data_IF_808989709539
#
_entry.id   IF_808989709539
#
_cell.length_a   1.000
_cell.length_b   1.000
_cell.length_c   1.000
_cell.angle_alpha   90.00
_cell.angle_beta   90.00
_cell.angle_gamma   90.00
#
_symmetry.space_group_name_H-M   'P 1'
#
loop_
_entity.id
_entity.type
_entity.pdbx_description
1 polymer ?
#
# COMPACT_ATOMS: atom_id res chain seq x y z
N UNK A 1 0.10 -9.66 -9.79
CA UNK A 1 -0.29 -10.23 -8.68
C UNK A 1 0.54 -10.17 -8.02
N UNK A 2 -0.42 -9.47 -6.62
CA UNK A 2 0.43 -9.24 -5.09
C UNK A 2 0.60 -10.48 -4.57
N UNK A 3 1.43 -9.89 -3.84
CA UNK A 3 2.30 -11.14 -3.31
C UNK A 3 2.28 -11.34 -1.93
N UNK A 4 1.91 -11.55 -0.66
CA UNK A 4 2.30 -11.46 0.79
C UNK A 4 3.35 -11.79 0.93
N UNK A 5 3.99 -12.61 1.02
CA UNK A 5 5.47 -12.45 1.39
C UNK A 5 6.50 -12.07 0.93
N UNK A 6 6.28 -11.37 -0.19
CA UNK A 6 6.61 -9.94 -0.30
C UNK A 6 7.20 -8.88 0.22
N UNK A 7 5.37 -8.75 0.43
CA UNK A 7 5.09 -7.39 1.08
C UNK A 7 5.51 -7.31 2.59
N UNK A 8 5.34 -8.33 2.81
CA UNK A 8 5.72 -8.82 4.36
C UNK A 8 7.33 -8.48 4.65
N UNK A 9 7.92 -9.20 3.61
CA UNK A 9 9.41 -8.82 3.64
C UNK A 9 9.86 -6.94 3.60
N UNK A 10 9.34 -6.53 2.32
CA UNK A 10 9.53 -5.36 2.07
C UNK A 10 8.60 -4.54 3.56
N UNK A 11 7.86 -4.69 3.68
CA UNK A 11 7.23 -3.73 4.70
C UNK A 11 8.11 -3.63 6.34
N UNK A 12 9.00 -4.92 6.84
CA UNK A 12 9.82 -5.57 7.49
C UNK A 12 10.95 -4.86 7.16
N UNK A 13 11.53 -4.88 6.70
CA UNK A 13 12.50 -3.43 6.18
C UNK A 13 12.61 -2.17 6.28
N UNK A 14 11.04 -1.68 5.83
CA UNK A 14 11.08 -0.32 5.70
C UNK A 14 10.17 0.10 7.21
N UNK A 15 10.13 -0.39 8.00
CA UNK A 15 9.46 -0.19 9.13
C UNK A 15 10.38 0.54 10.28
N UNK A 16 11.37 -0.22 9.97
CA UNK A 16 12.27 0.32 10.87
C UNK A 16 12.67 1.99 10.67
N UNK A 17 13.27 2.34 9.29
CA UNK A 17 13.01 3.49 8.75
C UNK A 17 11.99 4.70 9.29
N UNK A 18 10.74 3.55 8.85
CA UNK A 18 9.40 4.79 9.25
C UNK A 18 9.25 5.00 10.04
N UNK A 19 9.67 4.34 11.09
CA UNK A 19 9.57 4.62 13.07
C UNK A 19 10.91 5.07 13.69
N UNK A 20 12.21 5.34 12.71
CA UNK A 20 13.01 5.66 13.38
C UNK A 20 12.91 7.46 12.69
N UNK A 21 13.25 7.22 11.87
CA UNK A 21 13.84 8.33 10.81
C UNK A 21 12.25 9.75 10.79
N UNK A 22 11.46 8.75 10.01
CA UNK A 22 10.13 9.42 9.64
C UNK A 22 9.11 9.82 10.90
N UNK A 23 9.81 8.70 11.91
CA UNK A 23 8.69 8.66 12.88
C UNK A 23 7.39 8.91 13.05
N UNK A 24 7.10 8.21 12.24
CA UNK A 24 5.66 7.77 11.46
C UNK A 24 4.69 7.16 12.67
N UNK A 25 3.38 8.15 12.87
CA UNK A 25 2.77 7.25 13.10
C UNK A 25 1.17 7.26 12.36
N UNK A 26 0.61 6.27 12.80
CA UNK A 26 -0.50 5.83 12.03
C UNK A 26 -1.79 5.60 13.42
N UNK A 27 -2.94 6.67 13.40
CA UNK A 27 -3.97 6.47 14.16
C UNK A 27 -4.88 6.37 13.58
N UNK A 28 -5.95 5.69 14.34
CA UNK A 28 -7.47 5.30 13.84
C UNK A 28 -8.02 4.42 13.04
N UNK A 29 -6.94 3.67 13.06
CA UNK A 29 -7.42 1.87 12.40
C UNK A 29 -8.38 0.93 12.97
N UNK A 30 -8.93 1.39 13.91
CA UNK A 30 -9.81 0.87 14.92
C UNK A 30 -10.99 1.31 14.27
N UNK A 31 -11.17 2.36 13.68
CA UNK A 31 -12.44 3.02 12.62
C UNK A 31 -12.17 2.16 11.48
N UNK A 32 -11.46 1.24 11.09
CA UNK A 32 -11.51 0.70 9.67
C UNK A 32 -12.65 -0.16 9.64
N UNK A 33 -13.35 -0.05 8.36
CA UNK A 33 -14.44 -0.74 7.72
C UNK A 33 -14.28 -2.07 7.90
N UNK A 34 -14.87 -3.35 7.79
CA UNK A 34 -14.71 -5.02 7.13
C UNK A 34 -14.63 -4.89 5.98
N UNK A 35 -14.29 -5.99 5.34
CA UNK A 35 -13.69 -6.17 3.76
C UNK A 35 -13.33 -4.88 3.18
N UNK A 36 -13.54 -4.81 1.95
CA UNK A 36 -13.02 -3.67 1.07
C UNK A 36 -13.39 -2.07 1.30
N UNK A 37 -12.41 -1.14 1.32
CA UNK A 37 -12.61 -0.15 1.65
C UNK A 37 -11.40 1.32 0.98
N UNK A 38 -11.51 1.84 0.29
CA UNK A 38 -11.39 2.93 -0.42
C UNK A 38 -10.93 4.30 0.34
N UNK A 39 -9.32 3.73 0.69
CA UNK A 39 -8.49 5.03 1.02
C UNK A 39 -8.19 6.22 0.35
N UNK A 40 -8.38 7.66 1.00
CA UNK A 40 -8.20 8.68 0.22
C UNK A 40 -7.68 9.56 0.96
N UNK A 41 -5.93 9.88 0.57
CA UNK A 41 -5.35 10.90 1.15
C UNK A 41 -4.38 11.67 0.37
N UNK A 42 -3.98 12.91 0.76
CA UNK A 42 -3.27 13.94 0.05
C UNK A 42 -2.01 12.97 0.13
N UNK A 43 -1.50 13.44 -1.73
CA UNK A 43 0.12 13.13 -1.60
C UNK A 43 0.99 13.74 -1.60
N UNK A 44 1.92 13.82 -0.42
CA UNK A 44 3.06 14.70 -0.24
C UNK A 44 4.26 14.05 -0.20
N UNK A 45 5.38 15.01 -0.70
CA UNK A 45 6.83 14.66 -0.87
C UNK A 45 6.81 14.47 -2.46
N UNK A 46 6.80 15.16 -3.38
CA UNK A 46 6.86 14.83 -4.71
C UNK A 46 7.08 13.54 -5.20
N UNK A 47 8.39 13.26 -5.80
CA UNK A 47 8.90 12.16 -6.60
C UNK A 47 9.00 11.04 -5.26
N UNK A 48 8.85 11.24 -4.54
CA UNK A 48 9.60 10.24 -2.95
C UNK A 48 8.37 10.26 -1.92
N UNK A 49 7.05 10.01 -2.15
CA UNK A 49 6.29 10.32 -1.28
C UNK A 49 6.06 9.20 -0.17
N UNK A 50 6.12 9.25 0.54
CA UNK A 50 6.09 8.55 1.95
C UNK A 50 4.82 8.07 2.47
N UNK A 51 3.73 8.60 2.24
CA UNK A 51 2.00 8.10 2.27
C UNK A 51 1.92 7.10 2.36
N UNK A 52 2.02 6.49 1.13
CA UNK A 52 1.67 4.58 0.92
C UNK A 52 2.85 4.05 2.11
N UNK A 53 3.84 3.95 1.84
CA UNK A 53 4.89 3.12 2.71
C UNK A 53 4.30 3.65 4.63
N UNK A 54 4.32 4.42 4.99
CA UNK A 54 3.44 4.81 6.08
C UNK A 54 2.15 3.88 6.30
N UNK A 55 1.11 4.57 5.41
CA UNK A 55 0.08 3.76 6.10
C UNK A 55 -0.12 2.22 5.80
N UNK A 56 0.48 1.70 4.53
CA UNK A 56 0.55 0.44 4.38
C UNK A 56 1.14 -0.36 5.43
N UNK A 57 1.90 0.49 6.35
CA UNK A 57 3.53 -0.18 7.40
C UNK A 57 2.50 -0.19 8.46
N UNK A 58 1.32 0.87 8.77
CA UNK A 58 0.30 0.70 9.97
C UNK A 58 -0.72 -0.08 9.95
N UNK A 59 -1.71 -0.27 8.55
CA UNK A 59 -2.43 -1.34 8.60
C UNK A 59 -1.97 -2.58 8.53
N UNK A 60 -0.65 -3.29 8.19
CA UNK A 60 -0.44 -4.32 7.97
C UNK A 60 -0.22 -4.60 9.60
N UNK A 61 0.77 -3.92 10.29
CA UNK A 61 0.56 -3.88 11.66
C UNK A 61 -0.50 -4.09 12.16
N UNK A 62 -1.62 -3.67 12.09
CA UNK A 62 -2.71 -4.15 12.63
C UNK A 62 -3.55 -5.03 12.02
N UNK A 63 -3.47 -5.60 10.92
CA UNK A 63 -4.46 -6.26 10.09
C UNK A 63 -3.86 -6.89 9.41
N UNK A 64 -2.64 -7.58 9.51
CA UNK A 64 -1.76 -8.27 8.85
C UNK A 64 -1.97 -8.88 7.61
N UNK A 65 -1.01 -9.22 6.94
CA UNK A 65 -1.22 -9.68 5.18
C UNK A 65 -1.59 -10.64 4.63
N UNK A 66 -3.01 -10.50 5.11
CA UNK A 66 -4.19 -11.15 4.54
C UNK A 66 -5.32 -10.08 3.58
N UNK A 67 -4.80 -9.14 3.97
CA UNK A 67 -5.69 -7.74 3.58
C UNK A 67 -5.01 -7.16 2.91
N UNK A 68 -5.18 -7.54 1.62
CA UNK A 68 -4.26 -6.00 0.86
C UNK A 68 -4.62 -4.79 0.46
N UNK A 69 -3.21 -3.83 0.55
CA UNK A 69 -3.24 -2.73 0.42
C UNK A 69 -3.11 -2.45 -1.18
N UNK A 70 -4.11 -2.21 -1.92
CA UNK A 70 -4.03 -2.14 -3.50
C UNK A 70 -3.69 -0.20 -4.05
N UNK A 71 -2.51 0.27 -4.61
CA UNK A 71 -2.26 1.44 -4.65
C UNK A 71 -2.51 1.96 -6.01
N UNK A 72 -3.55 2.67 -6.58
CA UNK A 72 -3.84 3.23 -7.75
C UNK A 72 -3.06 4.12 -8.62
N UNK A 73 -2.15 3.75 -9.25
CA UNK A 73 -0.70 4.27 -9.45
C UNK A 73 -0.50 4.38 -11.23
N UNK A 74 0.63 5.67 -12.04
CA UNK A 74 0.80 5.74 -12.87
C UNK A 74 1.27 5.09 -13.53
N UNK A 75 1.41 4.46 -15.21
CA UNK A 75 2.02 3.15 -15.53
C UNK A 75 2.71 3.23 -15.35
N UNK A 76 3.67 4.33 -14.93
CA UNK A 76 5.14 4.53 -15.14
C UNK A 76 5.67 3.45 -14.58
N UNK A 77 4.93 3.28 -13.23
CA UNK A 77 5.27 2.51 -12.19
C UNK A 77 5.47 0.91 -12.25
N UNK A 78 5.02 0.77 -13.50
CA UNK A 78 4.95 -0.83 -14.26
C UNK A 78 5.50 -0.69 -15.08
N UNK A 79 6.46 -0.17 -15.76
CA UNK A 79 7.17 -0.46 -16.77
C UNK A 79 8.67 -0.33 -16.83
N UNK A 80 9.08 -1.30 -16.89
CA UNK A 80 10.77 -1.33 -16.95
C UNK A 80 11.26 -2.79 -16.60
N UNK A 81 12.48 -2.86 -15.91
CA UNK A 81 12.79 -3.96 -14.62
C UNK A 81 12.13 -4.00 -13.38
N UNK A 82 11.55 -2.93 -12.77
CA UNK A 82 10.93 -2.78 -11.68
C UNK A 82 9.57 -2.80 -11.65
N UNK A 83 8.90 -2.85 -12.41
CA UNK A 83 7.40 -2.80 -12.60
C UNK A 83 6.84 -4.69 -12.31
N UNK A 84 7.65 -5.58 -12.03
CA UNK A 84 7.02 -7.03 -11.70
C UNK A 84 7.07 -6.53 -10.15
N UNK A 85 8.09 -6.11 -9.43
CA UNK A 85 8.27 -5.84 -8.33
C UNK A 85 6.81 -4.58 -7.51
N UNK A 86 6.59 -3.88 -8.32
CA UNK A 86 5.60 -2.63 -7.83
C UNK A 86 4.60 -3.64 -7.99
N UNK A 87 3.83 -4.47 -8.49
CA UNK A 87 2.30 -5.00 -8.73
C UNK A 87 2.77 -6.32 -7.71
N UNK A 88 3.65 -6.82 -7.17
CA UNK A 88 3.67 -7.46 -6.14
C UNK A 88 3.74 -7.34 -4.82
N UNK A 89 3.76 -6.07 -5.24
CA UNK A 89 3.73 -5.08 -3.45
C UNK A 89 2.51 -4.29 -3.54
N UNK A 90 1.20 -4.70 -4.36
CA UNK A 90 0.18 -3.95 -4.67
C UNK A 90 -0.03 -3.00 -5.61
N UNK A 91 0.66 -2.71 -6.31
CA UNK A 91 0.29 -1.28 -6.83
C UNK A 91 0.00 -1.84 -8.33
N UNK A 92 -1.18 -0.86 -8.59
CA UNK A 92 -2.21 -1.41 -9.65
C UNK A 92 -2.47 -0.17 -10.52
N UNK A 93 -1.98 -0.44 -12.15
CA UNK A 93 -2.71 1.04 -12.77
C UNK A 93 -3.82 1.76 -12.02
N UNK A 94 -3.68 3.12 -12.11
CA UNK A 94 -4.70 3.59 -12.43
C UNK A 94 -6.19 3.99 -13.08
N UNK A 95 -7.53 3.21 -12.87
CA UNK A 95 -8.57 3.09 -13.58
C UNK A 95 -9.66 2.47 -12.87
N UNK A 96 -10.37 3.20 -13.07
CA UNK A 96 -12.21 2.39 -12.15
C UNK A 96 -12.40 1.18 -12.27
N UNK A 97 -11.73 0.88 -13.47
CA UNK A 97 -12.13 -0.66 -13.33
C UNK A 97 -11.43 -1.45 -12.24
N UNK A 98 -10.09 -1.30 -12.20
CA UNK A 98 -9.21 -1.75 -11.16
C UNK A 98 -9.39 -1.36 -10.07
N UNK A 99 -9.66 -0.31 -9.59
CA UNK A 99 -10.54 0.19 -8.37
C UNK A 99 -11.80 -0.76 -7.73
N UNK A 100 -12.45 -0.76 -8.64
CA UNK A 100 -13.70 -1.14 -8.25
C UNK A 100 -13.97 -3.13 -8.21
N UNK A 101 -12.47 -3.85 -9.10
CA UNK A 101 -12.33 -4.76 -8.62
C UNK A 101 -11.57 -5.55 -7.54
N UNK A 102 -10.43 -4.16 -7.30
CA UNK A 102 -9.69 -4.10 -5.80
C UNK A 102 -10.90 -3.68 -4.69
N UNK A 103 -11.93 -3.27 -4.59
CA UNK A 103 -12.91 -3.00 -3.65
C UNK A 103 -13.87 -4.33 -3.42
N UNK A 104 -13.92 -4.81 -4.55
CA UNK A 104 -15.06 -6.02 -4.50
C UNK A 104 -14.26 -6.94 -3.87
N UNK A 105 -12.39 -6.82 -4.10
CA UNK A 105 -11.80 -7.98 -3.83
C UNK A 105 -11.47 -8.20 -2.14
N UNK A 106 -12.32 -7.29 -1.32
CA UNK A 106 -12.07 -7.09 0.15
C UNK A 106 -10.32 -6.10 0.31
N UNK A 107 -9.99 -5.73 -0.82
CA UNK A 107 -8.64 -4.81 -0.85
C UNK A 107 -9.03 -2.98 -0.61
#
# INVERSE_FOLDING_TARGET
KWDPVLTERVMGLLKPFLKGWHRAEVRGLENFPVGGALVVANHSGGLFPMDVPVFASGFYEKFGFERPVYTLSHDMLMVGPTGAFFKKTGFIPASHKNADEALRSGG
#
